data_IF_681009480199
#
_entry.id   IF_681009480199
#
_cell.length_a   1.000
_cell.length_b   1.000
_cell.length_c   1.000
_cell.angle_alpha   90.00
_cell.angle_beta   90.00
_cell.angle_gamma   90.00
#
_symmetry.space_group_name_H-M   'P 1'
#
loop_
_entity.id
_entity.type
_entity.pdbx_description
1 polymer ?
#
# COMPACT_ATOMS: atom_id res chain seq x y z
N UNK A 1 59.65 2.82 -18.93
CA UNK A 1 59.00 1.64 -18.53
C UNK A 1 58.72 1.67 -17.49
N UNK A 2 57.24 2.43 -16.57
CA UNK A 2 56.59 1.14 -17.51
C UNK A 2 55.30 2.43 -17.31
N UNK A 3 54.41 2.73 -18.18
CA UNK A 3 52.88 3.71 -17.87
C UNK A 3 51.93 2.46 -17.52
N UNK A 4 51.29 2.91 -15.80
CA UNK A 4 49.76 2.11 -15.52
C UNK A 4 48.79 2.63 -16.12
N UNK A 5 48.46 1.69 -17.78
CA UNK A 5 47.46 1.67 -17.26
C UNK A 5 46.17 0.51 -16.64
N UNK A 6 45.35 0.56 -16.20
CA UNK A 6 44.22 -0.12 -15.87
C UNK A 6 42.80 0.83 -15.31
N UNK A 7 42.10 1.17 -16.07
CA UNK A 7 41.07 0.82 -16.90
C UNK A 7 40.61 -0.75 -16.10
N UNK A 8 39.75 -0.79 -15.39
CA UNK A 8 38.62 -1.14 -15.07
C UNK A 8 38.13 -1.57 -13.81
N UNK A 9 36.77 -0.50 -13.79
CA UNK A 9 35.85 -0.77 -12.92
C UNK A 9 34.50 0.55 -13.27
N UNK A 10 34.46 0.00 -14.01
CA UNK A 10 32.83 0.17 -14.75
C UNK A 10 32.34 -0.96 -13.80
N UNK A 11 31.50 -0.69 -12.88
CA UNK A 11 30.78 -1.28 -11.73
C UNK A 11 29.48 -1.13 -13.12
N UNK A 12 29.12 -2.30 -13.66
CA UNK A 12 27.63 -2.83 -13.85
C UNK A 12 26.77 -2.55 -12.62
N UNK A 13 26.47 -1.22 -12.38
CA UNK A 13 25.19 -1.45 -11.44
C UNK A 13 23.89 -2.15 -11.87
N UNK A 14 24.49 -3.49 -11.73
CA UNK A 14 22.90 -4.42 -12.07
C UNK A 14 21.56 -4.05 -11.72
N UNK A 15 21.07 -3.66 -12.93
CA UNK A 15 19.75 -3.32 -12.74
C UNK A 15 18.83 -3.94 -11.49
N UNK A 16 18.92 -3.34 -10.29
CA UNK A 16 18.16 -3.65 -9.07
C UNK A 16 16.88 -3.93 -9.38
N UNK A 17 16.22 -4.78 -10.03
CA UNK A 17 14.45 -5.60 -10.58
C UNK A 17 13.92 -4.77 -8.89
N UNK A 18 13.35 -3.67 -9.11
CA UNK A 18 12.82 -3.31 -8.07
C UNK A 18 11.55 -3.45 -7.41
N UNK A 19 11.93 -4.51 -6.66
CA UNK A 19 11.02 -5.46 -6.26
C UNK A 19 9.77 -4.59 -5.59
N UNK A 20 8.64 -4.88 -6.12
CA UNK A 20 7.37 -3.72 -5.96
C UNK A 20 6.74 -4.51 -4.52
N UNK A 21 7.21 -4.84 -3.77
CA UNK A 21 6.78 -5.28 -1.96
C UNK A 21 5.89 -4.41 -1.43
N UNK A 22 5.87 -3.35 -1.30
CA UNK A 22 5.14 -2.75 -0.32
C UNK A 22 4.14 -1.37 -0.97
N UNK A 23 4.84 -0.66 -1.78
CA UNK A 23 4.15 0.66 -2.54
C UNK A 23 2.32 0.83 -2.72
N UNK A 24 2.70 -0.79 -3.11
CA UNK A 24 0.98 -1.13 -3.82
C UNK A 24 0.17 -1.58 -2.33
N UNK A 25 0.62 -1.84 -1.27
CA UNK A 25 -0.49 -1.75 -0.22
C UNK A 25 -0.78 -0.96 0.61
N UNK A 26 0.24 0.20 0.73
CA UNK A 26 -0.50 1.73 1.02
C UNK A 26 -1.63 2.10 0.87
N UNK A 27 -1.06 2.17 -0.89
CA UNK A 27 -2.03 3.29 -1.86
C UNK A 27 -3.49 2.21 -1.92
N UNK A 28 -3.56 1.03 -1.93
CA UNK A 28 -4.59 0.89 -2.18
C UNK A 28 -5.37 0.33 -0.61
N UNK A 29 -5.12 0.96 0.16
CA UNK A 29 -5.55 0.72 1.65
C UNK A 29 -6.00 2.36 1.80
N UNK A 30 -5.39 3.11 1.33
CA UNK A 30 -5.66 4.34 1.68
C UNK A 30 -7.02 5.15 0.48
N UNK A 31 -6.67 4.21 -0.81
CA UNK A 31 -7.82 4.41 -1.69
C UNK A 31 -9.38 3.60 -1.19
N UNK A 32 -9.01 2.41 -0.54
CA UNK A 32 -9.97 1.74 0.31
C UNK A 32 -11.13 2.31 1.41
N UNK A 33 -10.07 2.81 2.13
CA UNK A 33 -10.52 4.05 3.34
C UNK A 33 -11.57 5.05 2.69
N UNK A 34 -10.99 6.13 1.31
CA UNK A 34 -11.43 6.94 0.95
C UNK A 34 -13.00 6.75 0.38
N UNK A 35 -12.92 5.35 -0.57
CA UNK A 35 -14.15 4.82 -1.40
C UNK A 35 -15.16 4.20 0.19
N UNK A 36 -14.58 4.17 0.76
CA UNK A 36 -15.45 3.79 2.38
C UNK A 36 -16.36 4.46 2.83
N UNK A 37 -15.62 5.29 3.31
CA UNK A 37 -15.78 6.53 3.66
C UNK A 37 -17.06 7.09 2.77
N UNK A 38 -17.35 7.18 1.87
CA UNK A 38 -18.21 8.10 0.59
C UNK A 38 -19.27 7.76 1.23
N UNK A 39 -20.69 8.13 1.17
CA UNK A 39 -22.11 7.41 1.60
C UNK A 39 -22.77 7.05 -0.02
N UNK A 40 -22.27 8.10 -0.88
CA UNK A 40 -22.52 7.75 -2.37
C UNK A 40 -21.77 6.69 -2.85
N UNK A 41 -20.72 6.04 -2.74
CA UNK A 41 -20.39 5.24 -3.04
C UNK A 41 -20.80 3.19 -2.89
N UNK A 42 -21.46 2.39 -3.56
CA UNK A 42 -21.76 1.22 -2.97
C UNK A 42 -20.75 0.66 -2.78
N UNK A 43 -20.81 0.07 -1.05
CA UNK A 43 -20.30 -1.23 -1.07
C UNK A 43 -19.46 -1.99 -1.72
N UNK A 44 -20.13 -2.14 -2.77
CA UNK A 44 -20.13 -3.49 -3.89
C UNK A 44 -19.14 -2.88 -4.20
N UNK A 45 -19.09 -2.04 -5.11
CA UNK A 45 -17.69 -1.26 -5.60
C UNK A 45 -16.31 -0.94 -4.81
N UNK A 46 -16.58 -0.83 -3.61
CA UNK A 46 -15.26 -0.37 -2.37
C UNK A 46 -14.55 -1.89 -3.04
N UNK A 47 -15.45 -3.16 -2.85
CA UNK A 47 -15.04 -4.21 -3.03
C UNK A 47 -13.93 -4.80 -4.26
N UNK A 48 -14.77 -4.19 -5.37
CA UNK A 48 -14.31 -4.73 -6.80
C UNK A 48 -13.51 -3.79 -7.33
N UNK A 49 -13.11 -2.17 -6.72
CA UNK A 49 -11.99 -1.76 -7.10
C UNK A 49 -10.76 -1.71 -6.10
N UNK A 50 -10.94 -2.47 -4.82
CA UNK A 50 -9.90 -2.65 -3.87
C UNK A 50 -9.21 -3.69 -3.95
N UNK A 51 -9.83 -4.56 -4.38
CA UNK A 51 -9.63 -6.22 -4.08
C UNK A 51 -10.18 -6.65 -2.73
N UNK A 52 -10.30 -6.03 -1.45
CA UNK A 52 -10.44 -6.06 -0.30
C UNK A 52 -11.70 -6.76 -0.13
N UNK A 53 -11.81 -7.89 0.58
CA UNK A 53 -13.22 -8.73 1.04
C UNK A 53 -13.59 -7.50 2.36
N UNK A 54 -15.19 -7.83 1.94
CA UNK A 54 -16.32 -7.22 2.90
C UNK A 54 -15.70 -7.18 4.28
N UNK A 55 -15.33 -8.33 4.84
CA UNK A 55 -14.81 -8.52 6.31
C UNK A 55 -13.68 -7.63 6.22
N UNK A 56 -12.70 -7.87 6.12
CA UNK A 56 -11.49 -6.97 6.33
C UNK A 56 -11.80 -5.30 6.29
N UNK A 57 -12.70 -4.65 4.89
CA UNK A 57 -12.92 -3.69 5.14
C UNK A 57 -13.97 -3.03 6.59
N UNK A 58 -14.57 -3.81 6.80
CA UNK A 58 -15.59 -3.67 7.77
C UNK A 58 -15.01 -3.39 9.13
N UNK A 59 -13.55 -4.65 9.33
CA UNK A 59 -12.65 -4.90 10.45
C UNK A 59 -11.50 -3.04 10.54
N UNK A 60 -11.49 -2.97 9.23
CA UNK A 60 -10.23 -1.81 8.99
C UNK A 60 -11.39 -0.07 9.18
N UNK A 61 -12.52 -0.14 8.71
CA UNK A 61 -13.20 1.05 8.48
C UNK A 61 -14.12 1.16 8.89
N UNK A 62 -15.00 0.39 9.63
CA UNK A 62 -16.80 -0.25 10.07
C UNK A 62 -16.33 1.06 11.45
N UNK A 63 -17.49 1.66 11.44
CA UNK A 63 -17.17 2.36 12.49
C UNK A 63 -17.39 1.32 13.91
N UNK A 64 -16.87 0.88 14.92
CA UNK A 64 -16.69 0.83 15.97
C UNK A 64 -18.14 1.46 16.64
N UNK A 65 -19.50 0.83 16.96
CA UNK A 65 -20.33 0.91 17.54
C UNK A 65 -19.87 0.84 19.46
N UNK A 66 -19.54 2.35 19.89
CA UNK A 66 -19.63 2.58 20.75
C UNK A 66 -17.76 2.71 21.17
N UNK A 67 -18.00 4.00 21.55
CA UNK A 67 -16.53 4.30 22.47
C UNK A 67 -16.65 3.63 23.88
N UNK A 68 -15.52 3.04 24.15
CA UNK A 68 -15.81 2.03 25.66
C UNK A 68 -16.28 3.60 26.51
N UNK A 69 -17.30 3.27 27.13
CA UNK A 69 -17.97 4.15 27.83
C UNK A 69 -16.79 4.43 28.51
N UNK A 70 -16.68 5.72 29.20
CA UNK A 70 -15.78 6.42 30.43
C UNK A 70 -17.05 6.67 31.30
N UNK A 71 -16.92 5.57 32.37
CA UNK A 71 -17.76 5.68 33.26
C UNK A 71 -17.13 6.55 33.92
N UNK A 72 -17.62 7.77 34.06
CA UNK A 72 -16.90 8.68 35.22
C UNK A 72 -17.92 9.20 36.47
#
# INVERSE_FOLDING_TARGET
MNQFNHSAYEQEIGSVEEEPRQRTRLESLGKAGLLWADPLVPKKQVIAETGFDARELRRLFGRRRRPPVCDL
#
